data_IF_008988337061
#
_entry.id   IF_008988337061
#
_cell.length_a   1.000
_cell.length_b   1.000
_cell.length_c   1.000
_cell.angle_alpha   90.00
_cell.angle_beta   90.00
_cell.angle_gamma   90.00
#
_symmetry.space_group_name_H-M   'P 1'
#
loop_
_entity.id
_entity.type
_entity.pdbx_description
1 polymer ?
#
# COMPACT_ATOMS: atom_id res chain seq x y z
N UNK A 1 -61.83 -4.12 23.76
CA UNK A 1 -61.09 -3.37 23.04
C UNK A 1 -59.53 -3.14 24.09
N UNK A 2 -58.55 -3.60 23.53
CA UNK A 2 -57.04 -3.86 24.32
C UNK A 2 -56.16 -2.89 23.21
N UNK A 3 -55.98 -2.18 24.09
CA UNK A 3 -54.51 -1.14 23.49
C UNK A 3 -53.77 -1.74 24.13
N UNK A 4 -52.51 -1.88 23.21
CA UNK A 4 -51.02 -1.95 22.90
C UNK A 4 -50.32 -1.73 23.98
N UNK A 5 -49.37 -2.75 24.18
CA UNK A 5 -48.06 -2.59 24.53
C UNK A 5 -47.28 -3.28 23.91
N UNK A 6 -47.04 -2.75 22.98
CA UNK A 6 -45.87 -3.06 22.14
C UNK A 6 -44.49 -2.61 22.98
N UNK A 7 -43.80 -3.73 23.69
CA UNK A 7 -42.57 -3.33 24.38
C UNK A 7 -41.42 -3.08 23.48
N UNK A 8 -41.07 -1.76 23.33
CA UNK A 8 -39.83 -1.84 22.35
C UNK A 8 -39.39 -1.65 23.54
N UNK A 9 -38.45 -2.65 24.01
CA UNK A 9 -37.24 -2.17 24.76
C UNK A 9 -36.19 -2.84 23.77
N UNK A 10 -35.66 -1.68 22.63
CA UNK A 10 -34.70 -1.56 22.40
C UNK A 10 -33.42 -1.98 23.56
N UNK A 11 -32.37 -2.63 23.43
CA UNK A 11 -31.26 -2.05 24.38
C UNK A 11 -30.90 -0.87 24.39
N UNK A 12 -31.03 -0.23 25.49
CA UNK A 12 -30.43 0.99 25.24
C UNK A 12 -28.68 0.57 24.65
N UNK A 13 -28.24 1.33 23.77
CA UNK A 13 -26.79 1.17 23.26
C UNK A 13 -25.91 2.10 23.79
N UNK A 14 -25.55 1.99 25.07
CA UNK A 14 -24.54 3.14 25.35
C UNK A 14 -23.34 3.24 23.92
N UNK A 15 -23.66 4.10 23.29
CA UNK A 15 -22.37 4.77 21.68
C UNK A 15 -20.95 4.63 22.70
N UNK A 16 -20.59 4.42 23.91
CA UNK A 16 -19.56 4.67 24.59
C UNK A 16 -18.88 3.42 24.51
N UNK A 17 -19.77 2.44 24.74
CA UNK A 17 -19.39 1.00 25.07
C UNK A 17 -18.65 0.48 23.59
N UNK A 18 -19.28 1.04 22.44
CA UNK A 18 -19.52 0.23 21.07
C UNK A 18 -17.60 0.68 20.56
N UNK A 19 -17.16 1.76 21.19
CA UNK A 19 -15.79 2.43 21.18
C UNK A 19 -14.94 1.94 21.37
N UNK A 20 -14.99 1.25 22.46
CA UNK A 20 -13.95 -0.01 22.83
C UNK A 20 -13.72 -0.90 22.37
N UNK A 21 -14.81 -1.44 21.74
CA UNK A 21 -14.61 -2.50 20.28
C UNK A 21 -14.67 -2.63 18.91
N UNK A 22 -14.26 -1.02 18.53
CA UNK A 22 -13.79 -0.44 17.66
C UNK A 22 -12.63 0.07 17.25
N UNK A 23 -11.83 -0.90 16.36
CA UNK A 23 -10.47 -0.08 15.76
C UNK A 23 -10.42 -0.01 14.37
N UNK A 24 -9.96 1.45 14.16
CA UNK A 24 -9.46 1.68 12.88
C UNK A 24 -8.39 1.32 12.33
N UNK A 25 -8.42 0.22 11.67
CA UNK A 25 -7.57 -0.07 10.56
C UNK A 25 -7.53 -0.26 8.67
N UNK A 26 -6.41 0.79 8.88
CA UNK A 26 -6.47 0.79 6.84
C UNK A 26 -6.33 -0.66 6.51
N UNK A 27 -7.18 -1.27 5.75
CA UNK A 27 -7.12 -2.83 5.44
C UNK A 27 -6.63 -2.92 3.86
N UNK A 28 -6.91 -2.18 3.02
CA UNK A 28 -6.26 -2.14 1.72
C UNK A 28 -6.67 -0.57 0.78
N UNK A 29 -5.77 -0.22 0.36
CA UNK A 29 -5.68 0.93 -0.40
C UNK A 29 -5.99 0.39 -1.80
N UNK A 30 -6.82 1.23 -2.75
CA UNK A 30 -7.20 0.85 -4.41
C UNK A 30 -6.59 2.19 -5.33
N UNK A 31 -6.55 1.33 -6.16
CA UNK A 31 -6.29 2.52 -7.64
C UNK A 31 -4.95 3.20 -7.98
N UNK A 32 -4.44 4.12 -7.83
CA UNK A 32 -3.32 4.33 -8.62
C UNK A 32 -2.35 5.30 -7.52
N UNK A 33 -1.55 5.03 -6.84
CA UNK A 33 -0.82 5.77 -5.85
C UNK A 33 -1.01 7.25 -5.62
N UNK A 34 -0.79 8.28 -5.07
CA UNK A 34 -0.97 9.88 -5.01
C UNK A 34 0.54 10.19 -5.24
N UNK A 35 0.29 11.60 -6.05
CA UNK A 35 2.00 11.99 -6.11
C UNK A 35 3.04 11.23 -6.63
N UNK A 36 2.58 10.56 -7.95
CA UNK A 36 3.66 9.30 -8.39
C UNK A 36 4.46 10.56 -8.95
N UNK A 37 5.96 9.87 -8.61
CA UNK A 37 7.50 10.54 -9.03
C UNK A 37 8.09 9.66 -10.05
N UNK A 38 7.95 8.52 -10.13
CA UNK A 38 8.70 7.69 -11.41
C UNK A 38 8.25 6.58 -11.26
N UNK A 39 8.37 5.55 -12.46
CA UNK A 39 8.08 4.30 -12.67
C UNK A 39 9.04 3.64 -13.49
N UNK A 40 8.96 2.27 -13.62
CA UNK A 40 9.97 1.36 -13.97
C UNK A 40 9.14 -0.10 -14.45
N UNK A 41 9.43 -0.76 -15.41
CA UNK A 41 8.84 -1.47 -16.13
C UNK A 41 10.03 -2.66 -16.49
N UNK A 42 9.50 -3.91 -15.86
CA UNK A 42 9.99 -4.90 -16.24
C UNK A 42 9.34 -5.77 -17.27
N UNK A 43 9.93 -6.01 -18.96
CA UNK A 43 9.42 -6.21 -19.94
C UNK A 43 9.47 -7.93 -19.94
N UNK A 44 10.13 -8.39 -19.49
CA UNK A 44 10.60 -9.92 -18.95
C UNK A 44 9.68 -10.49 -18.01
N UNK A 45 9.18 -9.79 -16.93
CA UNK A 45 8.17 -10.23 -15.79
C UNK A 45 7.17 -10.05 -15.67
N UNK A 46 7.15 -8.83 -16.58
CA UNK A 46 5.80 -8.24 -16.49
C UNK A 46 5.12 -7.48 -15.42
N UNK A 47 6.57 -6.77 -14.78
CA UNK A 47 6.38 -5.98 -13.52
C UNK A 47 6.01 -4.40 -14.14
N UNK A 48 5.79 -3.96 -13.24
CA UNK A 48 5.21 -2.31 -13.51
C UNK A 48 5.37 -1.82 -11.64
N UNK A 49 6.58 -1.10 -11.92
CA UNK A 49 6.96 -0.39 -10.45
C UNK A 49 6.82 0.98 -10.71
N UNK A 50 5.55 1.91 -9.65
CA UNK A 50 5.57 3.07 -9.39
C UNK A 50 6.13 3.88 -8.05
N UNK A 51 6.52 4.68 -8.34
CA UNK A 51 7.22 5.72 -6.98
C UNK A 51 6.96 6.67 -6.52
N UNK A 52 6.36 7.04 -5.66
CA UNK A 52 5.69 8.31 -4.96
C UNK A 52 6.83 9.28 -4.39
N UNK A 53 6.50 10.41 -4.09
CA UNK A 53 7.02 11.22 -3.61
C UNK A 53 7.28 11.61 -2.41
N UNK A 54 5.90 10.44 -1.35
CA UNK A 54 6.01 10.17 0.07
C UNK A 54 7.08 8.81 0.17
N UNK A 55 8.21 7.78 -0.50
CA UNK A 55 8.97 7.26 -0.23
C UNK A 55 8.21 5.33 -0.52
N UNK A 56 6.89 5.52 -1.28
CA UNK A 56 6.46 4.26 -1.34
C UNK A 56 6.69 4.23 -2.87
N UNK A 57 6.66 2.92 -2.85
CA UNK A 57 6.69 1.99 -4.00
C UNK A 57 6.04 0.76 -4.18
N UNK A 58 5.35 0.94 -5.27
CA UNK A 58 3.95 -0.22 -5.76
C UNK A 58 4.69 -0.90 -6.97
N UNK A 59 4.54 -2.60 -6.60
CA UNK A 59 5.15 -2.89 -7.70
C UNK A 59 3.47 -3.63 -8.37
N UNK A 60 3.32 -3.76 -9.44
CA UNK A 60 1.99 -4.17 -9.75
C UNK A 60 2.68 -5.55 -11.12
N UNK A 61 1.85 -6.67 -11.01
CA UNK A 61 2.31 -7.82 -11.44
C UNK A 61 1.16 -8.46 -12.37
N UNK A 62 1.24 -9.51 -12.49
CA UNK A 62 0.24 -10.21 -13.74
C UNK A 62 -0.79 -10.91 -12.44
N UNK A 63 -1.95 -11.18 -12.94
CA UNK A 63 -3.39 -11.64 -12.51
C UNK A 63 -3.41 -10.67 -11.01
N UNK A 64 -3.25 -9.16 -11.09
CA UNK A 64 -3.97 -8.15 -10.16
C UNK A 64 -3.47 -8.36 -9.08
N UNK A 65 -1.50 -8.99 -9.06
CA UNK A 65 -1.23 -9.06 -7.62
C UNK A 65 -0.42 -7.47 -7.55
N UNK A 66 -0.66 -6.60 -6.46
CA UNK A 66 0.56 -5.46 -5.92
C UNK A 66 0.80 -5.96 -4.75
N UNK A 67 1.97 -5.23 -4.78
CA UNK A 67 3.13 -4.96 -3.32
C UNK A 67 3.21 -3.76 -3.41
N UNK A 68 3.28 -3.39 -1.95
CA UNK A 68 3.86 -2.44 -1.64
C UNK A 68 4.87 -2.00 -0.71
N UNK A 69 5.82 -1.85 -1.04
CA UNK A 69 7.02 -1.20 0.16
C UNK A 69 7.30 0.17 -0.08
N UNK A 70 8.21 0.49 1.23
CA UNK A 70 8.92 1.46 1.33
C UNK A 70 10.03 1.81 1.36
N UNK A 71 10.51 2.90 0.70
CA UNK A 71 12.19 3.68 1.00
C UNK A 71 12.69 3.03 2.50
N UNK A 72 13.82 2.23 2.94
CA UNK A 72 13.48 2.26 3.84
C UNK A 72 14.50 3.65 4.26
N UNK A 73 14.40 3.97 5.70
CA UNK A 73 15.31 5.20 6.30
C UNK A 73 13.64 6.27 7.24
N UNK A 74 13.90 7.27 6.92
CA UNK A 74 13.37 8.55 7.66
C UNK A 74 12.26 8.94 6.46
N UNK A 75 11.09 8.87 6.46
CA UNK A 75 10.09 9.28 5.66
C UNK A 75 10.32 10.70 5.19
N UNK A 76 9.96 11.10 4.35
CA UNK A 76 9.62 12.52 3.40
C UNK A 76 10.52 12.64 2.33
N UNK A 77 10.22 14.19 1.66
CA UNK A 77 10.59 13.98 -0.06
C UNK A 77 11.98 13.47 -0.06
N UNK A 78 13.19 14.17 0.55
CA UNK A 78 14.26 13.66 0.61
C UNK A 78 14.48 12.12 -0.18
N UNK A 79 13.67 11.09 1.09
CA UNK A 79 14.13 9.63 0.90
C UNK A 79 12.74 9.48 -0.13
N UNK A 80 12.76 10.31 -1.25
CA UNK A 80 11.06 9.88 -1.83
C UNK A 80 12.15 9.20 -3.78
N UNK A 81 11.47 8.51 -4.09
CA UNK A 81 12.13 7.76 -5.84
C UNK A 81 12.25 8.78 -6.61
N UNK A 82 13.18 8.81 -6.86
CA UNK A 82 13.79 9.78 -7.88
C UNK A 82 13.60 9.21 -9.76
N UNK A 83 14.62 8.26 -9.46
CA UNK A 83 14.31 7.66 -10.53
C UNK A 83 14.71 6.02 -10.21
N UNK A 84 14.00 4.76 -11.15
CA UNK A 84 13.56 3.61 -10.76
C UNK A 84 14.00 3.12 -11.72
N UNK A 85 14.71 1.62 -12.12
CA UNK A 85 15.08 0.84 -13.36
C UNK A 85 15.49 -0.55 -12.50
N UNK A 86 14.49 -1.51 -13.20
CA UNK A 86 14.64 -2.77 -13.10
C UNK A 86 16.08 -3.49 -14.00
N UNK A 87 16.32 -4.34 -13.35
CA UNK A 87 17.49 -5.39 -13.82
C UNK A 87 16.74 -6.77 -14.65
N UNK A 88 16.24 -6.26 -15.74
CA UNK A 88 14.84 -6.67 -16.54
C UNK A 88 14.87 -8.22 -16.39
N UNK A 89 14.51 -9.20 -15.59
CA UNK A 89 14.30 -10.26 -16.01
C UNK A 89 14.94 -11.30 -14.56
N UNK A 90 15.58 -10.27 -13.49
CA UNK A 90 16.40 -11.20 -12.40
C UNK A 90 15.25 -10.53 -11.17
N UNK A 91 14.58 -10.20 -11.08
CA UNK A 91 13.51 -10.00 -10.19
C UNK A 91 13.94 -8.53 -9.50
N UNK A 92 15.01 -7.69 -9.89
CA UNK A 92 15.77 -6.70 -9.00
C UNK A 92 15.19 -5.47 -10.05
N UNK A 93 14.47 -4.46 -8.76
CA UNK A 93 14.54 -2.92 -8.46
C UNK A 93 15.33 -2.22 -8.06
N UNK A 94 16.42 -1.01 -8.63
CA UNK A 94 17.08 -0.06 -8.31
C UNK A 94 16.32 1.20 -8.19
N UNK A 95 16.29 1.59 -6.88
CA UNK A 95 16.03 3.22 -6.67
C UNK A 95 17.11 3.92 -6.54
N UNK A 96 17.12 5.01 -7.37
CA UNK A 96 17.86 6.35 -6.80
C UNK A 96 17.09 7.50 -6.32
N UNK A 97 16.95 7.75 -5.03
CA UNK A 97 16.22 8.47 -4.52
C UNK A 97 16.81 10.30 -4.56
N UNK A 98 16.26 10.87 -3.95
CA UNK A 98 16.43 12.10 -4.31
C UNK A 98 17.28 12.93 -3.73
N UNK A 99 17.88 11.93 -2.27
CA UNK A 99 18.97 12.17 -1.43
C UNK A 99 20.56 11.88 -1.99
N UNK A 100 20.22 11.33 -3.63
CA UNK A 100 21.43 10.69 -3.73
C UNK A 100 22.03 9.47 -3.41
N UNK A 101 20.78 8.41 -2.60
CA UNK A 101 20.96 7.30 -2.18
C UNK A 101 20.46 6.36 -3.10
N UNK A 102 21.24 5.25 -2.94
CA UNK A 102 20.79 4.20 -3.72
C UNK A 102 19.95 2.87 -2.92
N UNK A 103 19.13 2.41 -3.38
CA UNK A 103 18.05 1.31 -2.42
C UNK A 103 17.49 0.61 -3.73
N UNK A 104 18.28 -0.96 -3.10
CA UNK A 104 17.45 -1.96 -3.98
C UNK A 104 16.55 -2.94 -3.48
N UNK A 105 15.78 -3.93 -4.01
CA UNK A 105 14.49 -4.46 -3.54
C UNK A 105 14.75 -5.66 -4.71
N UNK A 106 14.55 -6.71 -3.76
CA UNK A 106 14.86 -8.22 -4.47
C UNK A 106 13.10 -8.66 -4.62
N UNK A 107 12.66 -8.82 -5.76
CA UNK A 107 11.30 -9.86 -5.85
C UNK A 107 11.51 -11.41 -6.23
N UNK A 108 10.99 -11.78 -5.30
CA UNK A 108 11.95 -13.20 -5.10
C UNK A 108 9.99 -14.11 -4.79
N UNK A 109 9.81 -14.66 -6.05
CA UNK A 109 9.31 -15.95 -6.12
C UNK A 109 8.93 -16.96 -5.01
N UNK A 110 7.90 -17.48 -4.26
CA UNK A 110 7.94 -18.60 -3.38
C UNK A 110 8.73 -19.59 -3.88
N UNK A 111 9.54 -20.58 -3.61
CA UNK A 111 9.51 -21.57 -3.88
C UNK A 111 8.45 -22.41 -3.60
N UNK A 112 7.74 -23.22 -4.05
CA UNK A 112 6.81 -24.50 -3.64
C UNK A 112 8.00 -25.68 -3.65
#
# INVERSE_FOLDING_TARGET
MLRFLLQKSSPEVHEDVVADYLDYRQTVRHGFPARVSCFAYDDILSLLAIGNLDGDINIYGGNGFIWSAEIPGKKGMAKSAAHMYFACGLGVLIVLCRDSTFVRFSLEGSSY
#
